data_IF_395853612121
#
_entry.id   IF_395853612121
#
_cell.length_a   1.000
_cell.length_b   1.000
_cell.length_c   1.000
_cell.angle_alpha   90.00
_cell.angle_beta   90.00
_cell.angle_gamma   90.00
#
_symmetry.space_group_name_H-M   'P 1'
#
loop_
_entity.id
_entity.type
_entity.pdbx_description
1 polymer ?
#
# COMPACT_ATOMS: atom_id res chain seq x y z
N UNK A 1 -23.63 -25.63 -26.03
CA UNK A 1 -22.33 -25.29 -25.64
C UNK A 1 -21.14 -24.62 -26.27
N UNK A 2 -20.94 -23.43 -25.98
CA UNK A 2 -19.87 -23.06 -26.82
C UNK A 2 -18.82 -24.00 -27.14
N UNK A 3 -18.10 -23.91 -27.99
CA UNK A 3 -17.25 -24.56 -28.45
C UNK A 3 -15.90 -24.29 -28.04
N UNK A 4 -16.14 -22.77 -27.21
CA UNK A 4 -14.46 -22.18 -26.78
C UNK A 4 -14.22 -21.79 -25.08
N UNK A 5 -13.26 -21.47 -24.67
CA UNK A 5 -12.87 -21.48 -23.19
C UNK A 5 -14.31 -20.66 -22.35
N UNK A 6 -14.42 -20.47 -21.35
CA UNK A 6 -15.65 -20.06 -20.44
C UNK A 6 -15.39 -18.18 -20.65
N UNK A 7 -16.23 -17.92 -20.46
CA UNK A 7 -16.56 -16.45 -19.90
C UNK A 7 -16.08 -16.09 -18.78
N UNK A 8 -15.87 -15.22 -18.15
CA UNK A 8 -15.32 -14.97 -16.76
C UNK A 8 -16.66 -15.17 -16.25
N UNK A 9 -17.97 -14.96 -16.37
CA UNK A 9 -19.27 -15.22 -15.40
C UNK A 9 -19.43 -16.89 -15.29
N UNK A 10 -19.12 -17.62 -16.43
CA UNK A 10 -19.16 -19.18 -16.82
C UNK A 10 -18.01 -19.77 -15.68
N UNK A 11 -16.54 -18.92 -15.43
CA UNK A 11 -15.91 -19.30 -15.13
C UNK A 11 -16.38 -19.01 -13.50
N UNK A 12 -16.69 -17.98 -13.01
CA UNK A 12 -16.80 -17.75 -11.63
C UNK A 12 -18.45 -19.07 -11.26
N UNK A 13 -19.45 -19.14 -12.32
CA UNK A 13 -20.53 -19.99 -12.02
C UNK A 13 -19.71 -21.23 -11.39
N UNK A 14 -18.77 -21.71 -12.00
CA UNK A 14 -17.63 -22.82 -11.73
C UNK A 14 -17.03 -23.26 -10.43
N UNK A 15 -16.49 -21.90 -10.65
CA UNK A 15 -15.47 -21.76 -9.31
C UNK A 15 -16.56 -21.86 -8.00
N UNK A 16 -17.19 -20.82 -7.95
CA UNK A 16 -18.80 -21.25 -6.76
C UNK A 16 -19.04 -22.44 -6.59
N UNK A 17 -19.55 -23.17 -7.59
CA UNK A 17 -19.65 -24.73 -7.60
C UNK A 17 -18.75 -25.67 -6.63
N UNK A 18 -17.18 -25.34 -7.53
CA UNK A 18 -15.87 -25.87 -7.30
C UNK A 18 -15.44 -25.65 -5.46
N UNK A 19 -15.58 -24.48 -5.10
CA UNK A 19 -15.53 -24.05 -3.61
C UNK A 19 -16.72 -24.62 -3.10
N UNK A 20 -17.75 -24.46 -2.90
CA UNK A 20 -18.43 -24.86 -2.54
C UNK A 20 -18.96 -26.42 -1.99
N UNK A 21 -18.83 -27.30 -3.29
CA UNK A 21 -18.41 -29.03 -2.84
C UNK A 21 -17.08 -29.28 -2.63
N UNK A 22 -15.93 -28.14 -2.59
CA UNK A 22 -14.59 -28.99 -1.86
C UNK A 22 -15.63 -28.31 -0.24
N UNK A 23 -16.18 -27.49 0.28
CA UNK A 23 -16.19 -27.27 1.39
C UNK A 23 -17.48 -28.74 1.87
N UNK A 24 -17.70 -29.38 1.17
CA UNK A 24 -19.33 -30.22 1.32
C UNK A 24 -20.25 -29.32 1.71
N UNK A 25 -20.66 -29.22 0.73
CA UNK A 25 -21.28 -27.78 0.91
C UNK A 25 -22.87 -28.02 0.14
N UNK A 26 -24.37 -28.32 0.94
CA UNK A 26 -25.31 -27.98 -0.40
C UNK A 26 -25.65 -26.39 -0.33
N UNK A 27 -25.95 -26.49 -2.10
CA UNK A 27 -26.79 -24.74 -2.12
C UNK A 27 -27.63 -24.65 -1.08
N UNK A 28 -28.54 -24.96 -0.45
CA UNK A 28 -29.42 -24.67 0.84
C UNK A 28 -28.60 -24.02 1.95
N UNK A 29 -27.00 -24.79 2.37
CA UNK A 29 -26.30 -24.34 3.26
C UNK A 29 -25.39 -23.27 2.93
N UNK A 30 -24.85 -23.09 1.60
CA UNK A 30 -24.31 -21.67 0.94
C UNK A 30 -25.51 -20.65 1.12
N UNK A 31 -26.97 -20.60 0.47
CA UNK A 31 -27.58 -19.94 0.64
C UNK A 31 -27.84 -19.03 2.05
N UNK A 32 -27.82 -20.08 3.37
CA UNK A 32 -28.21 -20.07 5.05
C UNK A 32 -26.70 -19.42 5.19
N UNK A 33 -25.48 -19.36 5.17
CA UNK A 33 -24.10 -18.82 4.84
C UNK A 33 -24.44 -17.29 4.74
N UNK A 34 -24.74 -17.18 3.28
CA UNK A 34 -25.17 -15.77 2.88
C UNK A 34 -26.15 -14.83 3.61
N UNK A 35 -27.12 -15.76 4.06
CA UNK A 35 -28.62 -15.00 4.98
C UNK A 35 -27.79 -14.36 6.55
N UNK A 36 -26.76 -15.46 6.82
CA UNK A 36 -26.11 -15.50 8.30
C UNK A 36 -25.60 -13.98 8.28
N UNK A 37 -24.64 -13.65 6.74
CA UNK A 37 -24.22 -12.54 6.84
C UNK A 37 -24.58 -11.21 6.34
N UNK A 38 -25.95 -11.12 6.37
CA UNK A 38 -27.19 -10.14 5.77
C UNK A 38 -27.17 -10.17 4.48
N UNK A 39 -26.80 -10.89 3.56
CA UNK A 39 -27.06 -11.07 2.21
C UNK A 39 -28.41 -11.89 1.88
N UNK A 40 -28.79 -11.73 0.46
CA UNK A 40 -29.84 -12.22 0.23
C UNK A 40 -30.10 -13.04 -0.70
N UNK A 41 -29.40 -14.18 -1.08
CA UNK A 41 -29.28 -15.21 -2.17
C UNK A 41 -30.32 -16.84 -1.73
N UNK A 42 -31.21 -17.41 -2.52
CA UNK A 42 -32.06 -18.32 -2.10
C UNK A 42 -31.17 -19.38 -2.71
N UNK A 43 -31.59 -21.00 -2.14
CA UNK A 43 -30.81 -21.62 -3.49
C UNK A 43 -31.60 -22.01 -4.33
N UNK A 44 -32.13 -21.67 -5.00
CA UNK A 44 -32.82 -21.49 -6.01
C UNK A 44 -31.93 -20.41 -6.93
N UNK A 45 -31.37 -19.45 -6.11
CA UNK A 45 -30.54 -18.16 -7.22
C UNK A 45 -29.61 -18.81 -7.52
N UNK A 46 -28.58 -19.44 -6.37
CA UNK A 46 -27.07 -19.80 -6.57
C UNK A 46 -27.32 -21.36 -7.04
N UNK A 47 -28.37 -22.30 -7.07
CA UNK A 47 -28.18 -23.66 -8.04
C UNK A 47 -28.25 -22.51 -9.61
N UNK A 48 -29.26 -21.64 -9.71
CA UNK A 48 -29.52 -21.06 -11.29
C UNK A 48 -28.18 -20.60 -11.43
N UNK A 49 -27.27 -19.67 -10.60
CA UNK A 49 -26.17 -19.40 -11.28
C UNK A 49 -25.37 -19.99 -11.67
N UNK A 50 -25.21 -21.00 -10.55
CA UNK A 50 -23.66 -22.41 -10.64
C UNK A 50 -24.53 -23.16 -12.17
N UNK A 51 -25.62 -23.28 -12.71
CA UNK A 51 -25.88 -24.15 -13.79
C UNK A 51 -25.87 -22.87 -15.55
N UNK A 52 -25.07 -21.77 -14.99
CA UNK A 52 -25.36 -20.44 -15.92
C UNK A 52 -27.10 -20.14 -16.08
N UNK A 53 -27.53 -20.63 -15.60
CA UNK A 53 -29.04 -20.29 -15.88
C UNK A 53 -29.73 -18.81 -15.34
N UNK A 54 -29.01 -18.37 -15.03
CA UNK A 54 -28.39 -16.93 -14.38
C UNK A 54 -27.18 -16.11 -14.14
N UNK A 55 -27.54 -14.93 -14.35
CA UNK A 55 -25.89 -14.64 -14.36
C UNK A 55 -26.04 -13.73 -12.37
N UNK A 56 -25.00 -13.35 -12.40
CA UNK A 56 -24.03 -13.12 -11.74
C UNK A 56 -23.83 -11.38 -11.27
N UNK A 57 -24.26 -10.77 -10.51
CA UNK A 57 -23.49 -9.35 -10.20
C UNK A 57 -22.18 -9.51 -9.38
N UNK A 58 -21.88 -8.60 -9.55
CA UNK A 58 -20.69 -8.01 -8.76
C UNK A 58 -21.00 -7.92 -7.30
N UNK A 59 -22.01 -7.46 -6.68
CA UNK A 59 -22.17 -7.68 -5.32
C UNK A 59 -22.41 -9.18 -5.10
N UNK A 60 -23.57 -9.84 -5.93
CA UNK A 60 -23.33 -11.62 -5.82
C UNK A 60 -21.93 -11.89 -5.07
N UNK A 61 -20.98 -11.69 -6.14
CA UNK A 61 -19.80 -12.00 -6.01
C UNK A 61 -18.91 -11.66 -4.87
N UNK A 62 -19.42 -10.48 -4.45
CA UNK A 62 -18.83 -10.25 -3.25
C UNK A 62 -19.34 -11.15 -1.90
N UNK A 63 -20.73 -10.95 -1.60
CA UNK A 63 -21.27 -12.10 -0.79
C UNK A 63 -20.94 -13.33 -0.72
N UNK A 64 -20.78 -14.16 -1.90
CA UNK A 64 -20.57 -15.42 -2.51
C UNK A 64 -19.01 -15.79 -1.96
N UNK A 65 -18.19 -14.73 -2.17
CA UNK A 65 -16.93 -14.82 -1.71
C UNK A 65 -16.79 -14.59 -0.12
N UNK A 66 -17.39 -13.96 0.28
CA UNK A 66 -17.62 -14.22 2.31
C UNK A 66 -18.14 -15.30 2.36
N UNK A 67 -19.17 -15.79 2.05
CA UNK A 67 -19.97 -16.57 2.51
C UNK A 67 -19.04 -17.96 2.34
N UNK A 68 -18.36 -18.23 1.06
CA UNK A 68 -17.34 -19.51 0.86
C UNK A 68 -15.77 -19.37 1.49
N UNK A 69 -15.68 -18.02 2.16
CA UNK A 69 -13.94 -17.34 2.97
C UNK A 69 -13.25 -18.14 1.56
N UNK A 70 -13.43 -16.63 0.42
CA UNK A 70 -12.45 -17.30 -0.23
C UNK A 70 -12.23 -15.33 -0.87
N UNK A 71 -11.29 -15.25 -1.59
CA UNK A 71 -11.12 -13.87 -1.80
C UNK A 71 -11.89 -13.99 -3.02
N UNK A 72 -12.33 -12.76 -3.42
CA UNK A 72 -13.32 -12.92 -4.80
C UNK A 72 -12.45 -12.77 -5.92
N UNK A 73 -11.57 -12.52 -5.93
CA UNK A 73 -10.27 -12.94 -7.09
C UNK A 73 -10.27 -13.94 -7.59
N UNK A 74 -10.48 -14.84 -6.69
CA UNK A 74 -9.96 -16.26 -6.57
C UNK A 74 -11.18 -17.09 -7.56
N UNK A 75 -12.42 -16.50 -7.18
CA UNK A 75 -13.61 -16.91 -7.62
C UNK A 75 -13.71 -16.42 -9.29
N UNK A 76 -13.17 -15.19 -9.27
CA UNK A 76 -13.43 -14.83 -10.65
C UNK A 76 -12.41 -15.45 -11.81
N UNK A 77 -11.32 -15.45 -11.45
CA UNK A 77 -9.33 -15.91 -11.94
C UNK A 77 -9.14 -17.50 -10.99
N UNK A 78 -9.57 -18.62 -10.97
CA UNK A 78 -9.20 -19.63 -10.21
C UNK A 78 -7.72 -20.06 -10.41
N UNK A 79 -6.83 -19.39 -10.41
CA UNK A 79 -5.36 -19.25 -10.78
C UNK A 79 -4.82 -20.62 -9.72
N UNK A 80 -4.08 -21.70 -10.58
CA UNK A 80 -3.65 -22.74 -10.32
C UNK A 80 -4.59 -23.90 -9.97
N UNK A 81 -5.50 -24.17 -10.31
CA UNK A 81 -6.70 -24.36 -9.77
C UNK A 81 -7.59 -24.68 -11.51
N UNK A 82 -7.48 -26.44 -11.96
CA UNK A 82 -7.68 -27.08 -12.48
C UNK A 82 -8.36 -28.11 -12.21
N UNK A 83 -10.05 -28.30 -13.60
CA UNK A 83 -10.59 -29.33 -13.10
C UNK A 83 -10.68 -29.82 -14.42
N UNK A 84 -12.00 -30.77 -14.61
CA UNK A 84 -12.77 -30.88 -15.48
C UNK A 84 -13.90 -29.83 -16.21
N UNK A 85 -13.77 -29.23 -15.38
CA UNK A 85 -14.78 -28.01 -16.18
C UNK A 85 -14.25 -26.68 -15.91
N UNK A 86 -12.96 -26.53 -15.28
CA UNK A 86 -12.30 -25.44 -15.12
C UNK A 86 -11.08 -25.71 -16.06
N UNK A 87 -11.48 -24.53 -17.13
CA UNK A 87 -10.11 -24.81 -17.89
C UNK A 87 -9.00 -23.87 -17.23
N UNK A 88 -8.08 -23.88 -18.26
CA UNK A 88 -6.74 -22.99 -17.86
C UNK A 88 -6.51 -21.57 -18.56
N UNK A 89 -7.85 -21.43 -19.19
CA UNK A 89 -7.89 -20.25 -20.05
C UNK A 89 -9.50 -19.74 -19.95
N UNK A 90 -9.22 -18.09 -20.07
CA UNK A 90 -10.57 -17.47 -20.30
C UNK A 90 -10.75 -16.94 -21.17
N UNK A 91 -12.48 -16.89 -21.79
CA UNK A 91 -12.48 -15.38 -23.29
C UNK A 91 -12.75 -14.13 -22.32
N UNK A 92 -11.76 -13.72 -21.97
CA UNK A 92 -12.31 -12.52 -21.40
C UNK A 92 -13.12 -11.30 -21.76
N UNK A 93 -13.14 -11.29 -23.01
CA UNK A 93 -14.04 -10.38 -23.85
C UNK A 93 -14.16 -11.07 -25.46
N UNK A 94 -15.20 -10.64 -26.02
CA UNK A 94 -15.57 -11.79 -27.35
C UNK A 94 -14.00 -11.91 -28.23
N UNK A 95 -13.65 -12.91 -28.46
CA UNK A 95 -12.68 -13.21 -29.90
C UNK A 95 -10.83 -12.83 -28.39
N UNK A 96 -10.90 -12.31 -27.67
CA UNK A 96 -9.76 -12.57 -26.63
C UNK A 96 -10.02 -13.49 -26.05
N UNK A 97 -8.68 -14.66 -26.01
CA UNK A 97 -8.84 -15.56 -25.03
C UNK A 97 -7.21 -15.64 -24.35
N UNK A 98 -7.20 -15.56 -22.76
CA UNK A 98 -5.71 -15.57 -22.30
C UNK A 98 -5.91 -16.46 -20.67
N UNK A 99 -4.90 -16.91 -20.49
CA UNK A 99 -4.39 -17.92 -19.36
C UNK A 99 -4.95 -16.96 -18.38
N UNK A 100 -5.82 -18.30 -17.13
CA UNK A 100 -6.10 -17.49 -16.05
C UNK A 100 -5.02 -16.95 -15.93
N UNK A 101 -3.65 -16.65 -15.46
CA UNK A 101 -2.79 -16.07 -14.89
C UNK A 101 -2.80 -15.20 -15.88
N UNK A 102 -2.92 -15.11 -16.71
CA UNK A 102 -3.16 -13.62 -17.75
C UNK A 102 -3.96 -12.77 -17.83
N UNK A 103 -5.29 -13.17 -17.47
CA UNK A 103 -6.32 -12.30 -17.41
C UNK A 103 -6.10 -11.76 -15.65
N UNK A 104 -5.95 -12.64 -14.81
CA UNK A 104 -5.53 -12.34 -13.23
C UNK A 104 -4.88 -11.07 -13.36
N UNK A 105 -3.82 -10.82 -13.72
CA UNK A 105 -2.80 -10.01 -14.08
C UNK A 105 -3.39 -8.68 -15.22
N UNK A 106 -3.96 -8.91 -15.70
CA UNK A 106 -4.74 -7.56 -16.79
C UNK A 106 -6.01 -6.86 -15.58
N UNK A 107 -6.29 -7.79 -15.19
CA UNK A 107 -7.66 -7.58 -14.06
C UNK A 107 -6.88 -6.59 -13.15
N UNK A 108 -5.85 -7.00 -12.71
CA UNK A 108 -5.15 -6.18 -11.42
C UNK A 108 -4.16 -5.17 -11.91
N UNK A 109 -4.28 -4.77 -13.12
CA UNK A 109 -3.58 -3.85 -14.08
C UNK A 109 -1.81 -3.94 -13.46
N UNK A 110 -1.47 -5.37 -13.73
CA UNK A 110 -0.04 -5.84 -13.93
C UNK A 110 0.61 -6.39 -15.13
N UNK A 111 -0.74 -6.41 -16.65
CA UNK A 111 -0.20 -6.59 -18.06
C UNK A 111 -1.29 -6.49 -18.76
N UNK A 112 -1.01 -5.73 -19.53
CA UNK A 112 -2.26 -5.11 -20.41
C UNK A 112 -2.38 -5.82 -21.50
N UNK A 113 -3.98 -6.15 -22.02
CA UNK A 113 -4.30 -7.05 -23.26
C UNK A 113 -3.19 -6.72 -24.87
N UNK A 114 -2.50 -6.06 -24.75
CA UNK A 114 -1.51 -5.26 -25.40
C UNK A 114 -0.51 -4.59 -25.06
N UNK A 115 0.18 -4.91 -25.94
CA UNK A 115 1.77 -4.32 -25.25
C UNK A 115 1.88 -2.92 -25.32
N UNK A 116 1.14 -2.07 -25.51
CA UNK A 116 0.74 -0.51 -26.22
C UNK A 116 0.29 -0.11 -25.42
N UNK A 117 -1.08 -0.30 -24.06
CA UNK A 117 -0.92 1.11 -23.12
C UNK A 117 -0.10 1.34 -22.20
N UNK A 118 0.27 2.70 -22.40
CA UNK A 118 1.28 3.30 -21.83
C UNK A 118 1.26 3.29 -20.35
N UNK A 119 2.30 3.30 -19.34
CA UNK A 119 2.77 2.96 -18.17
C UNK A 119 2.03 4.11 -17.15
N UNK A 120 1.50 4.94 -17.74
CA UNK A 120 0.93 6.08 -17.24
C UNK A 120 -0.24 5.62 -16.90
N UNK A 121 -0.99 4.76 -16.90
CA UNK A 121 -2.44 4.37 -16.73
C UNK A 121 -2.73 3.70 -15.16
N UNK A 122 -1.96 3.11 -15.17
CA UNK A 122 -1.03 1.98 -14.12
C UNK A 122 -0.66 2.99 -12.93
N UNK A 123 -0.44 4.41 -13.00
CA UNK A 123 0.19 4.86 -11.71
C UNK A 123 -0.43 4.45 -10.46
N UNK A 124 -1.69 5.04 -10.45
CA UNK A 124 -2.26 4.54 -8.40
C UNK A 124 -2.06 3.03 -8.58
N UNK A 125 -2.26 2.27 -8.80
CA UNK A 125 -1.77 0.56 -8.88
C UNK A 125 -0.25 0.22 -8.36
N UNK A 126 0.95 1.13 -9.36
CA UNK A 126 1.86 1.02 -9.54
C UNK A 126 2.01 1.44 -7.71
N UNK A 127 1.92 2.98 -7.49
CA UNK A 127 2.49 3.36 -6.10
C UNK A 127 2.23 3.02 -4.99
N UNK A 128 0.81 2.64 -4.87
CA UNK A 128 0.11 1.66 -4.19
C UNK A 128 0.94 0.18 -3.61
N UNK A 129 1.12 -0.33 -4.75
CA UNK A 129 2.21 -1.68 -4.46
C UNK A 129 3.42 -1.51 -4.13
N UNK A 130 3.78 -0.44 -4.24
CA UNK A 130 5.45 -0.11 -4.14
C UNK A 130 5.36 0.55 -2.50
N UNK A 131 4.37 1.08 -2.34
CA UNK A 131 4.65 1.59 -0.79
C UNK A 131 4.30 0.66 0.20
N UNK A 132 3.17 -0.44 -0.57
CA UNK A 132 3.23 -1.48 0.54
C UNK A 132 3.89 -2.56 0.82
N UNK A 133 4.98 -2.97 -0.49
CA UNK A 133 6.45 -3.34 -0.66
C UNK A 133 7.27 -2.73 0.57
N UNK A 134 7.40 -1.57 0.15
CA UNK A 134 8.74 -0.93 1.19
C UNK A 134 8.02 -0.63 2.89
N UNK A 135 7.32 -0.85 2.88
CA UNK A 135 6.54 -0.40 4.23
C UNK A 135 6.92 -2.35 5.00
N UNK A 136 6.09 -3.36 4.22
CA UNK A 136 6.79 -4.31 4.63
C UNK A 136 8.17 -4.52 4.60
N UNK A 137 8.75 -4.51 3.95
CA UNK A 137 10.47 -4.51 3.67
C UNK A 137 11.04 -3.81 5.07
N UNK A 138 10.07 -2.90 5.56
CA UNK A 138 10.58 -2.06 6.56
C UNK A 138 10.02 -2.80 8.06
N UNK A 139 9.23 -3.31 7.98
CA UNK A 139 8.46 -3.74 8.94
C UNK A 139 9.05 -5.08 9.37
N UNK A 140 9.62 -6.06 7.87
CA UNK A 140 10.51 -7.08 8.28
C UNK A 140 11.45 -7.26 9.17
N UNK A 141 12.24 -6.16 8.82
CA UNK A 141 13.58 -5.29 9.47
C UNK A 141 13.02 -5.45 10.81
N UNK A 142 12.23 -4.73 11.69
CA UNK A 142 12.14 -4.31 12.72
C UNK A 142 11.27 -4.88 13.59
N UNK A 143 10.57 -5.95 12.77
CA UNK A 143 9.70 -7.39 14.16
C UNK A 143 10.49 -8.20 14.21
N UNK A 144 11.65 -8.16 13.67
CA UNK A 144 12.95 -9.45 13.49
C UNK A 144 13.34 -9.23 15.02
N UNK A 145 13.51 -8.24 15.55
CA UNK A 145 13.81 -7.79 17.12
C UNK A 145 13.07 -8.23 17.89
N UNK A 146 11.78 -8.50 17.88
CA UNK A 146 10.81 -9.03 18.82
C UNK A 146 11.09 -10.85 19.15
N UNK A 147 12.02 -11.27 18.40
CA UNK A 147 12.53 -12.97 17.95
C UNK A 147 13.51 -12.47 18.94
N UNK A 148 14.11 -13.40 20.26
CA UNK A 148 15.39 -13.02 20.93
C UNK A 148 16.74 -12.65 20.18
N UNK A 149 17.10 -11.29 19.76
CA UNK A 149 17.94 -10.33 19.33
C UNK A 149 19.08 -11.46 19.92
N UNK A 150 19.93 -11.97 18.90
CA UNK A 150 21.24 -12.31 19.06
C UNK A 150 22.11 -10.71 19.47
N UNK A 151 23.24 -11.06 19.83
CA UNK A 151 23.57 -9.13 20.75
C UNK A 151 24.63 -8.51 19.62
N UNK A 152 23.59 -8.63 18.21
CA UNK A 152 24.23 -8.12 17.18
C UNK A 152 23.30 -6.99 16.61
N UNK A 153 22.27 -6.42 17.49
CA UNK A 153 21.32 -5.81 17.84
C UNK A 153 21.81 -3.90 16.79
N UNK A 154 23.20 -3.80 16.70
CA UNK A 154 23.51 -2.26 16.63
C UNK A 154 23.93 -2.57 15.63
N UNK A 155 23.89 -3.81 14.22
CA UNK A 155 24.32 -3.99 12.82
C UNK A 155 24.24 -3.11 12.12
N UNK A 156 24.86 -2.06 11.66
CA UNK A 156 25.13 -0.88 10.96
C UNK A 156 24.39 -1.16 9.72
N UNK A 157 24.89 -2.24 9.29
CA UNK A 157 24.27 -2.66 7.77
C UNK A 157 22.51 -2.35 8.12
N UNK A 158 21.94 -3.25 8.61
CA UNK A 158 20.89 -2.91 9.09
C UNK A 158 19.79 -2.00 9.18
N UNK A 159 20.23 -1.40 10.08
CA UNK A 159 20.19 0.23 10.24
C UNK A 159 20.53 1.36 9.43
N UNK A 160 21.27 1.16 8.77
CA UNK A 160 21.24 2.06 7.35
C UNK A 160 20.48 1.16 6.27
N UNK A 161 19.92 0.38 5.89
CA UNK A 161 18.89 -0.11 5.12
C UNK A 161 17.54 -0.10 5.65
N UNK A 162 17.26 -0.02 6.77
CA UNK A 162 15.88 0.55 7.69
C UNK A 162 15.71 2.23 7.31
N UNK A 163 16.79 2.46 7.48
CA UNK A 163 16.94 4.40 6.84
C UNK A 163 16.38 4.45 5.86
N UNK A 164 17.44 3.47 4.35
CA UNK A 164 17.17 3.97 3.22
C UNK A 164 15.58 3.67 3.05
N UNK A 165 14.81 2.24 3.25
CA UNK A 165 13.42 2.18 2.89
C UNK A 165 12.55 3.51 3.65
N UNK A 166 12.45 4.10 4.93
CA UNK A 166 12.23 5.23 5.13
C UNK A 166 12.07 6.21 4.39
N UNK A 167 13.40 6.56 3.68
CA UNK A 167 13.40 7.42 3.05
C UNK A 167 12.98 7.21 1.43
N UNK A 168 12.72 6.17 0.84
CA UNK A 168 12.01 5.76 -0.08
C UNK A 168 10.74 5.75 0.26
N UNK A 169 10.14 5.28 1.44
CA UNK A 169 8.73 5.15 1.84
C UNK A 169 8.32 6.80 2.00
N UNK A 170 8.98 7.74 2.56
CA UNK A 170 8.71 9.29 2.15
C UNK A 170 8.45 9.74 1.02
N UNK A 171 9.59 9.35 -0.15
CA UNK A 171 9.26 9.65 -1.36
C UNK A 171 7.93 9.26 -2.06
N UNK A 172 8.13 7.38 -2.33
CA UNK A 172 6.72 7.11 -2.83
C UNK A 172 5.45 8.14 -2.06
N UNK A 173 5.09 8.31 -1.43
CA UNK A 173 4.15 8.89 -0.38
C UNK A 173 3.90 10.45 -0.79
N UNK A 174 5.22 10.91 -1.30
CA UNK A 174 5.15 12.00 -1.82
C UNK A 174 4.86 12.14 -3.24
N UNK A 175 5.23 11.03 -3.96
CA UNK A 175 4.22 10.88 -5.45
C UNK A 175 3.09 10.86 -5.44
N UNK A 176 2.49 9.73 -4.56
CA UNK A 176 1.22 10.13 -4.57
C UNK A 176 0.03 10.94 -4.40
N UNK A 177 0.80 11.74 -3.20
CA UNK A 177 0.09 13.49 -2.79
C UNK A 177 -0.05 14.20 -4.40
N UNK A 178 1.66 13.60 -5.16
CA UNK A 178 1.49 14.90 -6.51
C UNK A 178 0.62 14.08 -8.11
N UNK A 179 0.33 12.86 -7.48
CA UNK A 179 -0.91 12.33 -8.29
C UNK A 179 -2.35 12.31 -7.79
N UNK A 180 -2.51 13.43 -6.76
CA UNK A 180 -3.65 13.57 -6.28
C UNK A 180 -3.91 12.24 -5.16
N UNK A 181 -3.18 11.66 -4.99
CA UNK A 181 -4.23 10.07 -4.21
C UNK A 181 -3.77 10.41 -3.00
N UNK A 182 -4.39 9.84 -1.84
CA UNK A 182 -4.38 9.56 -0.67
C UNK A 182 -3.58 8.51 -0.56
N UNK A 183 -2.34 8.65 0.46
CA UNK A 183 -1.71 7.69 0.78
C UNK A 183 -2.35 6.35 1.89
N UNK A 184 -1.98 5.45 1.40
CA UNK A 184 -2.60 4.51 3.06
C UNK A 184 -2.30 5.20 4.29
N UNK A 185 -3.00 4.68 5.28
CA UNK A 185 -2.70 5.05 7.01
C UNK A 185 -1.12 4.65 6.98
N UNK A 186 -0.19 4.98 7.82
CA UNK A 186 0.54 4.31 8.36
C UNK A 186 0.64 3.69 10.13
N UNK A 187 1.06 3.02 10.27
CA UNK A 187 1.48 2.73 11.61
C UNK A 187 1.71 3.79 12.97
N UNK A 188 1.53 3.67 14.08
CA UNK A 188 1.67 5.20 14.50
C UNK A 188 2.98 5.63 14.72
N UNK A 189 3.69 4.35 14.74
CA UNK A 189 5.59 4.83 15.38
C UNK A 189 5.96 5.54 13.58
N UNK A 190 5.37 5.32 12.61
CA UNK A 190 5.74 5.78 11.10
C UNK A 190 5.08 7.00 10.66
N UNK A 191 4.00 7.51 11.64
CA UNK A 191 3.78 8.63 11.19
C UNK A 191 4.30 10.21 11.15
N UNK A 192 5.25 10.27 11.66
CA UNK A 192 6.24 11.30 11.31
C UNK A 192 6.56 11.59 9.78
N UNK A 193 6.88 10.07 9.14
CA UNK A 193 7.63 10.62 8.01
C UNK A 193 6.48 11.43 7.22
N UNK A 194 4.97 11.72 7.22
CA UNK A 194 4.38 12.47 6.61
C UNK A 194 4.45 13.80 7.51
N UNK A 195 4.81 14.08 8.31
CA UNK A 195 5.33 15.22 9.28
C UNK A 195 5.97 15.88 8.61
N UNK A 196 6.02 17.05 7.39
CA UNK A 196 7.03 18.04 7.54
C UNK A 196 8.17 17.83 8.84
N UNK A 197 9.24 16.51 8.34
CA UNK A 197 10.36 17.03 9.67
C UNK A 197 11.19 18.43 9.19
N UNK A 198 11.22 19.15 10.16
CA UNK A 198 11.92 20.44 10.11
C UNK A 198 13.38 19.43 10.07
N UNK A 199 14.44 20.61 9.30
CA UNK A 199 15.76 19.70 8.82
C UNK A 199 16.19 20.22 10.04
N UNK A 200 16.73 19.13 11.44
CA UNK A 200 17.69 19.50 11.90
C UNK A 200 18.64 19.63 11.69
N UNK A 201 19.41 20.85 11.16
CA UNK A 201 20.72 20.88 11.07
C UNK A 201 21.02 21.12 12.48
N UNK A 202 22.02 21.01 12.54
CA UNK A 202 23.19 21.71 13.95
C UNK A 202 23.71 22.85 13.35
N UNK A 203 23.67 23.96 14.54
CA UNK A 203 23.95 25.34 13.82
C UNK A 203 25.51 25.40 12.38
N UNK A 204 26.92 24.66 12.86
CA UNK A 204 27.16 24.48 12.09
C UNK A 204 26.87 24.17 10.22
N UNK A 205 25.79 23.15 10.06
CA UNK A 205 25.52 22.87 8.84
C UNK A 205 24.29 23.96 8.77
N UNK A 206 23.90 24.20 9.49
CA UNK A 206 22.71 25.97 8.87
C UNK A 206 23.40 26.88 8.53
N UNK A 207 24.72 27.26 8.64
CA UNK A 207 25.38 28.16 8.76
C UNK A 207 26.04 27.78 7.65
N UNK A 208 26.69 26.84 6.91
CA UNK A 208 27.44 26.20 5.81
C UNK A 208 26.27 26.30 4.49
N UNK A 209 24.72 25.63 5.24
CA UNK A 209 23.56 26.28 3.47
C UNK A 209 23.43 27.41 3.34
N UNK A 210 23.59 28.66 4.45
CA UNK A 210 23.33 30.22 4.60
C UNK A 210 24.16 30.76 3.59
N UNK A 211 25.78 29.97 3.68
CA UNK A 211 26.70 30.68 3.12
C UNK A 211 26.92 30.34 1.37
N UNK A 212 26.21 29.24 1.22
CA UNK A 212 26.38 28.37 0.07
C UNK A 212 24.97 29.35 -0.97
N UNK A 213 23.81 29.54 -0.40
CA UNK A 213 22.95 29.52 -1.06
C UNK A 213 21.86 31.03 0.37
N UNK A 214 22.42 32.22 -0.51
CA UNK A 214 22.00 32.89 0.96
C UNK A 214 20.48 33.67 0.76
N UNK A 215 19.58 33.01 -0.25
CA UNK A 215 18.19 33.09 -0.48
C UNK A 215 17.42 31.88 0.12
N UNK A 216 17.96 30.91 0.22
CA UNK A 216 16.78 29.41 0.22
C UNK A 216 16.02 29.13 1.51
N UNK A 217 16.23 29.91 2.60
CA UNK A 217 15.55 29.40 4.11
C UNK A 217 14.27 30.54 4.62
N UNK A 218 13.21 30.07 4.73
CA UNK A 218 12.10 30.83 5.43
C UNK A 218 12.03 30.01 6.46
N UNK A 219 12.58 30.82 7.81
CA UNK A 219 12.24 30.38 8.58
C UNK A 219 11.04 30.89 9.30
N UNK A 220 10.60 30.19 10.21
CA UNK A 220 8.95 30.52 10.30
C UNK A 220 9.42 30.32 11.90
N UNK A 221 8.78 31.48 12.74
CA UNK A 221 8.53 31.74 14.58
C UNK A 221 7.77 30.66 14.62
N UNK A 222 7.69 29.83 16.30
CA UNK A 222 7.48 29.15 16.81
C UNK A 222 5.27 29.42 17.14
N UNK A 223 4.93 30.61 16.84
CA UNK A 223 3.69 30.97 17.22
C UNK A 223 2.78 31.06 15.97
N UNK A 224 3.11 30.63 15.10
CA UNK A 224 2.37 30.68 13.35
C UNK A 224 1.72 31.83 13.43
N UNK A 225 2.26 33.41 13.91
CA UNK A 225 1.41 34.48 13.43
C UNK A 225 2.54 35.46 12.67
N UNK A 226 2.54 34.77 11.40
CA UNK A 226 3.63 35.92 10.46
C UNK A 226 3.47 37.74 10.52
N UNK A 227 4.50 37.95 11.08
CA UNK A 227 5.04 39.24 10.71
C UNK A 227 5.98 39.59 9.66
N UNK A 228 5.33 40.22 8.37
CA UNK A 228 6.32 40.49 7.26
C UNK A 228 7.26 41.49 8.04
N UNK A 229 8.48 41.18 8.12
CA UNK A 229 9.20 41.90 8.37
C UNK A 229 10.45 41.90 7.09
N UNK A 230 10.62 42.59 6.33
CA UNK A 230 11.55 42.58 4.97
C UNK A 230 12.58 43.30 6.43
N UNK A 231 13.67 42.63 6.25
CA UNK A 231 15.03 43.22 6.84
C UNK A 231 15.87 42.97 5.63
N UNK A 232 16.47 44.07 4.85
CA UNK A 232 17.32 44.90 3.63
C UNK A 232 18.64 43.64 4.58
N UNK A 233 19.82 43.36 3.46
CA UNK A 233 21.34 42.88 3.74
C UNK A 233 21.55 44.17 4.40
N UNK A 234 22.06 43.87 5.93
CA UNK A 234 22.98 44.47 6.42
C UNK A 234 22.52 44.94 7.83
N UNK A 235 21.63 44.85 8.32
CA UNK A 235 21.15 44.47 9.55
C UNK A 235 21.59 43.76 10.50
N UNK A 236 23.05 44.46 11.34
CA UNK A 236 23.79 43.13 12.49
C UNK A 236 22.65 42.46 13.83
N UNK A 237 21.41 43.24 13.86
CA UNK A 237 20.33 42.60 14.91
C UNK A 237 19.77 41.31 14.92
N UNK A 238 19.95 40.70 13.37
CA UNK A 238 19.69 39.28 13.50
C UNK A 238 21.26 38.09 13.75
N UNK A 239 22.38 38.53 13.91
CA UNK A 239 23.51 37.98 14.51
C UNK A 239 23.44 38.04 15.78
N UNK A 240 23.41 38.97 16.65
CA UNK A 240 22.96 39.73 17.70
C UNK A 240 22.09 38.32 18.94
N UNK A 241 20.70 38.85 18.20
CA UNK A 241 19.70 37.70 18.73
C UNK A 241 20.05 36.38 18.63
N UNK A 242 20.79 35.93 17.49
CA UNK A 242 21.22 34.45 17.48
C UNK A 242 21.87 33.88 18.65
N UNK A 243 23.13 35.25 18.87
CA UNK A 243 24.05 34.80 19.90
C UNK A 243 23.56 35.21 20.88
N UNK A 244 22.30 35.53 21.52
CA UNK A 244 21.85 36.01 22.93
C UNK A 244 20.74 34.69 23.13
N UNK A 245 20.54 33.94 22.18
CA UNK A 245 20.04 32.45 22.37
C UNK A 245 20.68 31.62 22.69
N UNK A 246 22.00 31.67 22.04
CA UNK A 246 23.37 30.78 22.19
C UNK A 246 23.92 30.78 23.50
N UNK A 247 23.72 32.13 24.18
CA UNK A 247 24.64 32.26 25.40
C UNK A 247 23.49 31.28 27.21
N UNK A 248 22.01 31.79 26.67
CA UNK A 248 21.11 30.78 27.18
C UNK A 248 20.83 29.38 27.57
N UNK A 249 21.45 28.33 26.83
CA UNK A 249 21.14 27.36 26.05
C UNK A 249 21.96 26.79 27.56
N UNK A 250 22.05 25.87 28.49
CA UNK A 250 22.16 24.97 29.00
C UNK A 250 21.64 23.66 28.27
N UNK A 251 22.63 23.11 27.82
CA UNK A 251 22.02 21.30 27.38
C UNK A 251 22.32 20.51 28.50
N UNK A 252 21.48 19.19 28.79
CA UNK A 252 21.49 18.50 29.47
C UNK A 252 22.75 17.68 29.59
N UNK A 253 23.19 17.81 31.07
CA UNK A 253 24.68 16.99 31.45
C UNK A 253 24.13 15.43 31.29
N UNK A 254 24.99 15.18 30.47
CA UNK A 254 25.35 13.34 30.14
C UNK A 254 25.86 12.87 31.26
N UNK A 255 24.97 11.85 31.73
CA UNK A 255 25.79 10.97 32.48
C UNK A 255 27.13 10.34 32.32
N UNK A 256 28.33 10.61 33.17
CA UNK A 256 29.45 9.97 33.12
C UNK A 256 29.93 8.57 32.35
N UNK A 257 30.82 8.73 31.82
CA UNK A 257 31.76 8.11 31.70
C UNK A 257 32.55 7.81 33.20
N UNK A 258 31.88 6.41 33.66
CA UNK A 258 33.32 5.94 35.09
C UNK A 258 34.32 5.34 34.63
N UNK A 259 35.34 5.37 35.28
CA UNK A 259 36.69 4.76 34.99
C UNK A 259 36.81 3.32 35.08
N UNK A 260 37.60 2.68 34.24
CA UNK A 260 39.07 2.10 34.45
C UNK A 260 39.32 1.27 32.95
#
# INVERSE_FOLDING_TARGET
MSDGPPSPEQLLALSIRHHREQQRLTAQQLADRVRQQGGNLSRQVISKMELGGRGISIDDLFVLARALSVPPYLLLFPVGTRTDQISGEVEIVPGITLSTWAAARWFTGEAMTSDEVETRQAVPLYLFRQHDRVLNDYLDIVTDDLFPPSPATADPERKSRAGQLLVRLRNIRADMRRHDLEPPELPDDLRYIDEKRHVYLTPEQADAIVAEHPGSLRIVDQTGRGQHREHKPGDGAAIQDAQKFARNFHPPQMPGEDDE
#
